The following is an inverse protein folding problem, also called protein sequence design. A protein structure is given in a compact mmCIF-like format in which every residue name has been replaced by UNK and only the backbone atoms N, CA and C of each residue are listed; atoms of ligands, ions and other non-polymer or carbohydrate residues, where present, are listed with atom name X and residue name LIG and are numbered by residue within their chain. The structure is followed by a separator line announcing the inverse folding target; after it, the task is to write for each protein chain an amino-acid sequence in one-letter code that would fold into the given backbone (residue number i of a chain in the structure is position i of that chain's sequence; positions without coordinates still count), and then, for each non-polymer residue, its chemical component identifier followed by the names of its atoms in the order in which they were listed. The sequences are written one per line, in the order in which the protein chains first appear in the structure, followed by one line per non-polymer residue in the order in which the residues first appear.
data_IF_476586365217
#
_entry.id   IF_476586365217
#
_cell.length_a   1.000
_cell.length_b   1.000
_cell.length_c   1.000
_cell.angle_alpha   90.00
_cell.angle_beta   90.00
_cell.angle_gamma   90.00
#
_symmetry.space_group_name_H-M   'P 1'
#
loop_
_entity.id
_entity.type
_entity.pdbx_description
1 polymer ?
#
# COMPACT_ATOMS: atom_id res chain seq x y z
N UNK A 1 -12.77 -12.51 27.07
CA UNK A 1 -11.63 -12.37 25.68
C UNK A 1 -12.43 -11.90 24.66
N UNK A 2 -12.31 -11.03 24.19
CA UNK A 2 -12.75 -10.61 23.27
C UNK A 2 -11.61 -10.23 21.93
N UNK A 3 -11.43 -10.92 20.72
CA UNK A 3 -10.28 -11.38 19.95
C UNK A 3 -10.66 -10.12 18.66
N UNK A 4 -9.30 -9.47 18.73
CA UNK A 4 -9.38 -8.22 17.66
C UNK A 4 -8.86 -9.11 16.32
N UNK A 5 -10.20 -9.44 15.33
CA UNK A 5 -9.96 -10.00 14.03
C UNK A 5 -10.07 -8.96 13.59
N UNK A 6 -9.15 -8.24 13.26
CA UNK A 6 -8.57 -6.74 12.31
C UNK A 6 -9.10 -7.46 11.16
N UNK A 7 -10.41 -7.53 10.45
CA UNK A 7 -10.36 -7.55 8.96
C UNK A 7 -9.83 -6.57 7.78
N UNK A 8 -8.74 -6.76 7.39
CA UNK A 8 -8.26 -6.29 6.13
C UNK A 8 -8.87 -6.66 5.20
N UNK A 9 -10.23 -6.31 4.67
CA UNK A 9 -10.80 -6.54 2.75
C UNK A 9 -10.43 -5.54 2.59
N UNK A 10 -9.74 -5.29 1.54
CA UNK A 10 -9.23 -4.26 0.41
C UNK A 10 -10.22 -5.00 -0.77
N UNK A 11 -11.41 -4.16 -0.87
CA UNK A 11 -12.26 -4.58 -2.34
C UNK A 11 -11.22 -4.19 -3.32
N UNK A 12 -11.19 -5.57 -4.04
CA UNK A 12 -10.75 -5.05 -5.73
C UNK A 12 -12.46 -5.68 -6.87
N UNK A 13 -13.00 -4.48 -6.77
CA UNK A 13 -14.26 -4.85 -8.30
C UNK A 13 -13.47 -3.87 -9.03
N UNK A 14 -12.47 -4.38 -9.95
CA UNK A 14 -12.65 -4.07 -11.26
C UNK A 14 -13.76 -4.64 -12.23
N UNK A 15 -14.69 -4.40 -12.84
CA UNK A 15 -15.59 -4.60 -13.56
C UNK A 15 -15.01 -5.27 -15.14
N UNK A 16 -14.02 -5.97 -15.56
CA UNK A 16 -14.26 -6.45 -16.62
C UNK A 16 -15.01 -7.16 -17.21
N UNK A 17 -16.33 -5.77 -17.74
CA UNK A 17 -16.98 -6.50 -18.97
C UNK A 17 -16.43 -6.78 -20.14
N UNK A 18 -15.99 -8.02 -20.61
CA UNK A 18 -15.34 -8.12 -21.87
C UNK A 18 -14.99 -9.96 -21.89
N UNK A 19 -16.08 -10.60 -22.86
CA UNK A 19 -15.43 -12.01 -23.11
C UNK A 19 -14.33 -12.45 -22.02
N UNK A 20 -14.84 -13.69 -21.36
CA UNK A 20 -13.82 -14.49 -20.53
C UNK A 20 -13.24 -15.31 -21.64
N UNK A 21 -11.84 -14.59 -21.71
CA UNK A 21 -10.68 -15.64 -22.30
C UNK A 21 -10.20 -16.42 -21.03
N UNK A 22 -11.15 -17.68 -21.27
CA UNK A 22 -10.80 -18.60 -19.76
C UNK A 22 -8.73 -18.53 -20.44
N UNK A 23 -7.81 -18.11 -19.51
CA UNK A 23 -6.22 -18.55 -19.45
C UNK A 23 -6.71 -19.95 -18.57
N UNK A 24 -6.50 -20.62 -19.79
CA UNK A 24 -6.15 -22.35 -19.74
C UNK A 24 -4.67 -22.24 -18.78
N UNK A 25 -4.71 -22.36 -17.74
CA UNK A 25 -3.00 -22.93 -17.07
C UNK A 25 -2.40 -24.30 -17.69
N UNK A 26 -2.01 -23.65 -18.72
CA UNK A 26 -0.72 -25.47 -19.40
C UNK A 26 -0.25 -25.41 -18.02
N UNK A 27 -0.55 -27.02 -17.81
CA UNK A 27 0.11 -27.92 -16.93
C UNK A 27 1.55 -27.65 -16.85
N UNK A 28 1.97 -26.69 -16.40
CA UNK A 28 3.88 -26.78 -16.68
C UNK A 28 4.13 -27.76 -15.94
N UNK A 29 4.97 -28.75 -16.23
CA UNK A 29 6.18 -29.86 -14.75
C UNK A 29 6.57 -28.71 -13.66
N UNK A 30 6.20 -28.80 -12.28
CA UNK A 30 6.49 -28.10 -11.03
C UNK A 30 7.36 -27.56 -11.73
N UNK A 31 7.50 -25.75 -11.96
CA UNK A 31 8.63 -25.11 -11.72
C UNK A 31 9.24 -25.08 -10.51
N UNK A 32 10.58 -25.30 -10.57
CA UNK A 32 11.57 -24.99 -9.24
C UNK A 32 11.03 -23.85 -8.46
N UNK A 33 10.97 -24.03 -7.16
CA UNK A 33 10.03 -23.44 -6.75
C UNK A 33 11.34 -21.88 -6.34
N UNK A 34 12.36 -21.71 -7.00
CA UNK A 34 13.08 -20.67 -6.87
C UNK A 34 12.65 -19.72 -8.21
N UNK A 35 12.27 -20.16 -9.20
CA UNK A 35 11.88 -19.69 -10.23
C UNK A 35 10.65 -18.70 -9.75
N UNK A 36 9.73 -18.84 -9.32
CA UNK A 36 8.78 -18.02 -8.65
C UNK A 36 9.33 -16.63 -7.43
N UNK A 37 10.53 -17.15 -6.75
CA UNK A 37 10.95 -15.87 -6.19
C UNK A 37 11.59 -14.29 -7.31
N UNK A 38 11.19 -13.57 -6.58
CA UNK A 38 11.22 -12.56 -6.99
C UNK A 38 9.71 -11.08 -6.26
N UNK A 39 10.26 -9.91 -7.04
CA UNK A 39 9.60 -8.64 -6.82
C UNK A 39 8.04 -8.79 -7.68
N UNK A 40 6.86 -8.66 -7.75
CA UNK A 40 5.81 -8.63 -8.36
C UNK A 40 4.69 -6.91 -7.79
N UNK A 41 4.86 -6.31 -9.34
CA UNK A 41 4.02 -5.64 -8.92
C UNK A 41 2.47 -5.30 -9.06
N UNK A 42 1.86 -4.91 -7.53
CA UNK A 42 0.32 -4.90 -7.42
C UNK A 42 -0.40 -3.74 -7.58
N UNK A 43 -1.00 -4.16 -8.86
CA UNK A 43 -1.56 -2.54 -9.43
C UNK A 43 -0.44 -1.61 -9.09
N UNK A 44 -0.63 -0.33 -8.80
CA UNK A 44 0.06 1.08 -9.08
C UNK A 44 1.70 1.22 -8.23
N UNK A 45 0.77 0.74 -6.66
CA UNK A 45 1.76 1.25 -5.17
C UNK A 45 2.18 0.03 -4.23
N UNK A 46 1.41 -1.04 -5.01
CA UNK A 46 1.87 -2.76 -4.20
C UNK A 46 2.64 -3.10 -4.70
N UNK A 47 3.62 -3.69 -3.96
CA UNK A 47 5.00 -4.88 -4.07
C UNK A 47 4.28 -6.17 -3.35
N UNK A 48 4.32 -7.42 -4.11
CA UNK A 48 4.42 -8.61 -3.18
C UNK A 48 5.79 -9.13 -3.79
N UNK A 49 6.82 -9.34 -2.94
CA UNK A 49 7.85 -9.91 -2.97
C UNK A 49 7.68 -11.76 -2.45
N UNK A 50 8.37 -12.40 -2.95
CA UNK A 50 8.29 -13.80 -3.15
C UNK A 50 9.34 -14.35 -3.13
N UNK A 51 10.05 -15.24 -2.07
CA UNK A 51 11.17 -15.45 -2.09
C UNK A 51 11.39 -17.28 -1.23
N UNK A 52 12.60 -17.86 -1.40
CA UNK A 52 13.20 -18.87 -0.60
C UNK A 52 13.53 -18.78 0.57
N UNK A 53 13.34 -20.24 1.57
CA UNK A 53 14.12 -19.92 2.58
C UNK A 53 14.35 -21.43 2.61
N UNK A 54 15.15 -22.13 3.29
CA UNK A 54 14.92 -23.79 3.39
C UNK A 54 14.64 -24.56 2.24
N UNK A 55 13.91 -23.96 1.29
CA UNK A 55 13.32 -24.61 0.26
C UNK A 55 11.55 -24.51 0.42
N UNK A 56 11.51 -23.59 1.45
CA UNK A 56 9.95 -22.79 1.85
C UNK A 56 9.64 -21.75 0.75
N UNK A 57 8.79 -21.47 0.61
CA UNK A 57 8.10 -20.47 -0.25
C UNK A 57 7.85 -19.53 0.75
N UNK A 58 8.00 -18.20 1.17
CA UNK A 58 7.10 -17.36 1.32
C UNK A 58 6.69 -15.83 0.74
N UNK A 59 5.92 -15.19 1.46
CA UNK A 59 5.95 -14.25 0.97
C UNK A 59 5.38 -12.99 1.66
N UNK A 60 5.48 -11.80 1.47
CA UNK A 60 5.55 -10.28 1.98
C UNK A 60 5.17 -9.55 1.26
N UNK A 61 4.24 -8.13 1.94
CA UNK A 61 3.99 -7.30 0.58
C UNK A 61 4.30 -6.34 1.59
N UNK A 62 4.31 -4.62 1.33
CA UNK A 62 5.02 -3.64 2.22
C UNK A 62 4.02 -2.91 3.42
N UNK A 63 2.73 -3.56 3.23
CA UNK A 63 1.87 -3.25 4.56
C UNK A 63 1.22 -4.52 5.38
N UNK A 64 2.36 -5.91 5.10
CA UNK A 64 2.01 -6.95 5.36
C UNK A 64 3.00 -7.82 6.30
N UNK A 65 3.20 -8.66 7.25
CA UNK A 65 4.26 -9.40 7.70
C UNK A 65 4.09 -10.78 6.40
N UNK A 66 5.65 -11.22 7.09
CA UNK A 66 6.03 -12.32 6.32
C UNK A 66 5.40 -13.18 6.75
N UNK A 67 4.54 -14.34 5.63
CA UNK A 67 4.69 -15.61 6.16
C UNK A 67 4.72 -16.49 4.61
N UNK A 68 4.64 -17.72 5.50
CA UNK A 68 4.89 -19.16 4.38
C UNK A 68 4.01 -19.20 3.77
N UNK A 69 3.79 -19.97 2.70
CA UNK A 69 2.97 -20.99 1.50
C UNK A 69 3.05 -21.83 1.74
N UNK A 70 2.17 -22.24 1.91
CA UNK A 70 2.27 -23.82 1.44
C UNK A 70 1.69 -24.48 0.38
N UNK A 71 2.30 -25.73 -0.73
CA UNK A 71 2.07 -25.81 -1.66
C UNK A 71 0.72 -26.76 -2.29
N UNK A 72 0.04 -26.38 -2.75
CA UNK A 72 -1.33 -26.86 -2.99
C UNK A 72 -1.01 -27.85 -4.60
N UNK A 73 -0.03 -27.92 -4.81
CA UNK A 73 0.32 -28.41 -6.65
C UNK A 73 -0.26 -27.62 -8.01
N UNK A 74 0.30 -27.96 -8.74
CA UNK A 74 0.04 -27.22 -10.11
C UNK A 74 0.18 -25.56 -9.88
N UNK A 75 1.39 -25.47 -9.09
CA UNK A 75 2.09 -24.02 -9.14
C UNK A 75 1.15 -22.87 -8.00
N UNK A 76 0.38 -23.32 -7.47
CA UNK A 76 -0.42 -23.26 -6.55
C UNK A 76 -0.35 -22.96 -5.12
N UNK A 77 -0.06 -21.94 -4.36
CA UNK A 77 0.02 -21.83 -3.09
C UNK A 77 -0.78 -21.29 -2.18
N UNK A 78 -1.15 -21.71 -0.86
CA UNK A 78 -2.17 -21.16 -0.19
C UNK A 78 -1.05 -20.60 1.24
N UNK A 79 -1.94 -19.33 1.58
CA UNK A 79 -1.47 -18.41 3.15
C UNK A 79 -1.91 -19.49 4.31
N UNK A 80 -1.13 -19.33 5.73
CA UNK A 80 -1.36 -20.45 6.40
C UNK A 80 -2.58 -20.81 7.24
N UNK A 81 -3.37 -19.66 6.92
CA UNK A 81 -5.04 -19.69 6.92
C UNK A 81 -5.70 -19.93 6.21
N UNK A 82 -5.07 -20.49 5.09
CA UNK A 82 -5.96 -20.60 3.84
C UNK A 82 -6.53 -19.35 3.10
N UNK A 83 -6.69 -17.93 3.54
CA UNK A 83 -7.48 -17.08 3.17
C UNK A 83 -6.90 -16.57 1.62
N UNK A 84 -5.98 -16.31 1.19
CA UNK A 84 -5.62 -16.28 0.17
C UNK A 84 -4.43 -17.50 -0.47
N UNK A 85 -5.25 -17.84 -1.85
CA UNK A 85 -4.76 -18.19 -2.57
C UNK A 85 -3.67 -17.91 -3.69
N UNK A 86 -2.39 -18.51 -3.88
CA UNK A 86 -1.29 -17.55 -4.85
C UNK A 86 -0.92 -18.75 -6.17
N UNK A 87 -1.31 -18.08 -7.33
CA UNK A 87 -1.32 -19.20 -8.50
C UNK A 87 -0.04 -18.20 -9.51
N UNK A 88 0.99 -19.35 -9.63
CA UNK A 88 2.08 -18.64 -10.36
C UNK A 88 1.91 -19.02 -11.82
N UNK A 89 1.25 -18.16 -13.23
CA UNK A 89 0.91 -18.59 -14.32
C UNK A 89 2.18 -18.50 -14.88
N UNK A 90 3.48 -17.81 -14.81
CA UNK A 90 4.82 -18.15 -15.28
C UNK A 90 5.95 -17.38 -13.97
N UNK A 91 6.97 -17.29 -14.65
CA UNK A 91 7.74 -16.78 -13.93
C UNK A 91 7.75 -14.73 -13.74
N UNK A 92 7.08 -14.45 -14.69
CA UNK A 92 6.52 -13.25 -14.74
C UNK A 92 5.31 -12.54 -14.27
N UNK A 93 4.04 -13.95 -14.38
CA UNK A 93 2.71 -13.44 -13.71
C UNK A 93 2.51 -14.74 -12.63
N UNK A 94 1.74 -13.44 -11.57
CA UNK A 94 1.26 -14.36 -10.57
C UNK A 94 -0.64 -13.67 -10.42
N UNK A 95 -0.75 -14.84 -9.85
CA UNK A 95 -2.41 -14.41 -9.02
C UNK A 95 -2.75 -14.78 -7.61
N UNK A 96 -3.00 -13.69 -7.48
CA UNK A 96 -3.52 -13.54 -5.81
C UNK A 96 -5.12 -13.47 -5.93
N UNK A 97 -6.00 -14.53 -5.10
CA UNK A 97 -7.36 -14.64 -4.99
C UNK A 97 -7.26 -14.99 -3.64
N UNK A 98 -8.71 -14.99 -3.26
CA UNK A 98 -9.31 -15.49 -1.51
C UNK A 98 -9.62 -16.69 -1.98
N UNK A 99 -10.09 -17.78 -1.05
CA UNK A 99 -10.34 -18.94 -0.61
C UNK A 99 -11.50 -18.90 -1.68
N UNK A 100 -12.67 -17.79 -1.78
CA UNK A 100 -14.22 -18.27 -2.56
C UNK A 100 -13.54 -18.28 -3.97
N UNK A 101 -12.18 -18.18 -4.57
CA UNK A 101 -11.86 -17.60 -6.13
C UNK A 101 -12.48 -16.59 -6.72
N UNK A 102 -12.73 -15.84 -5.51
CA UNK A 102 -12.68 -14.39 -6.28
C UNK A 102 -11.13 -13.52 -6.19
N UNK A 103 -11.23 -13.19 -6.99
CA UNK A 103 -10.01 -12.40 -7.78
C UNK A 103 -9.32 -11.32 -6.67
N UNK A 104 -8.23 -11.36 -6.37
CA UNK A 104 -7.53 -10.55 -5.06
C UNK A 104 -7.19 -9.51 -5.88
N UNK A 105 -5.77 -9.81 -6.59
CA UNK A 105 -5.12 -9.14 -7.77
C UNK A 105 -4.76 -10.17 -8.44
N UNK A 106 -4.15 -9.20 -9.44
CA UNK A 106 -2.59 -9.89 -10.91
C UNK A 106 -1.27 -9.18 -10.59
N UNK A 107 -0.43 -9.65 -10.51
CA UNK A 107 0.72 -8.89 -10.38
C UNK A 107 1.96 -9.41 -11.43
N UNK A 108 2.69 -8.50 -11.59
CA UNK A 108 3.33 -8.93 -12.44
C UNK A 108 5.13 -8.90 -12.47
N UNK A 109 6.07 -9.56 -12.42
CA UNK A 109 7.34 -8.97 -12.29
C UNK A 109 8.10 -8.17 -12.48
N UNK A 110 8.73 -7.47 -11.79
CA UNK A 110 9.08 -6.12 -11.61
C UNK A 110 11.24 -6.45 -11.62
N UNK A 111 11.47 -5.50 -11.88
CA UNK A 111 13.34 -5.75 -11.75
C UNK A 111 13.43 -5.34 -10.26
N UNK A 112 14.59 -6.22 -9.74
CA UNK A 112 14.60 -6.04 -8.27
C UNK A 112 15.64 -4.86 -8.11
N UNK A 113 15.59 -3.72 -8.79
CA UNK A 113 15.81 -1.84 -8.76
C UNK A 113 14.80 -1.30 -8.82
N UNK A 114 13.24 -1.85 -9.80
CA UNK A 114 12.33 -1.07 -10.00
C UNK A 114 11.87 -0.63 -8.22
N UNK A 115 11.55 0.30 -8.26
CA UNK A 115 10.53 0.78 -7.26
C UNK A 115 9.35 1.69 -7.64
N UNK A 116 8.23 1.25 -7.11
CA UNK A 116 6.90 1.85 -7.06
C UNK A 116 7.03 2.84 -6.11
N UNK A 117 5.76 3.91 -6.43
CA UNK A 117 5.55 5.06 -5.49
C UNK A 117 5.85 5.20 -4.67
N UNK A 118 4.63 4.31 -3.59
CA UNK A 118 5.36 3.82 -2.27
C UNK A 118 6.48 3.53 -1.85
N UNK A 119 6.99 2.69 -1.97
CA UNK A 119 8.72 2.78 -1.78
C UNK A 119 9.65 3.72 -1.83
N UNK A 120 9.26 4.97 -2.45
CA UNK A 120 10.17 5.60 -2.68
C UNK A 120 9.32 6.91 -1.27
N UNK A 121 7.99 6.48 -1.70
CA UNK A 121 8.07 7.16 0.21
C UNK A 121 8.30 6.69 1.37
N UNK A 122 8.75 5.31 1.26
CA UNK A 122 8.59 4.41 3.00
C UNK A 122 10.54 4.99 2.63
N UNK A 123 11.07 4.99 1.72
CA UNK A 123 12.43 5.58 1.71
C UNK A 123 13.23 6.68 1.73
N UNK A 124 11.86 7.41 2.24
CA UNK A 124 11.97 9.09 2.40
C UNK A 124 12.37 10.17 1.06
N UNK A 125 12.44 9.58 -0.04
CA UNK A 125 12.95 9.79 -1.44
C UNK A 125 11.62 10.37 -2.18
N UNK A 126 10.90 11.75 -2.02
CA UNK A 126 9.62 12.34 -2.00
C UNK A 126 9.73 12.92 -3.33
N UNK A 127 10.89 13.59 -3.86
CA UNK A 127 10.76 14.06 -5.71
C UNK A 127 10.81 12.53 -6.33
N UNK A 128 11.07 11.48 -5.91
CA UNK A 128 11.28 10.62 -6.91
C UNK A 128 9.93 9.74 -6.45
N UNK A 129 9.24 9.40 -5.59
CA UNK A 129 7.97 9.36 -5.22
C UNK A 129 6.36 10.29 -6.07
N UNK A 130 6.52 11.44 -5.94
CA UNK A 130 5.81 12.41 -7.21
C UNK A 130 6.13 12.00 -8.06
N UNK A 131 7.33 11.93 -9.01
CA UNK A 131 7.25 11.81 -10.49
C UNK A 131 6.89 10.16 -10.64
N UNK A 132 7.31 9.64 -9.84
CA UNK A 132 6.58 8.11 -10.09
C UNK A 132 4.76 7.64 -9.83
N UNK A 133 4.43 8.63 -9.02
CA UNK A 133 2.81 9.13 -9.05
C UNK A 133 1.93 9.66 -10.25
N UNK A 134 2.84 10.91 -10.69
CA UNK A 134 2.68 11.63 -11.83
C UNK A 134 2.68 10.55 -13.32
N UNK A 135 3.60 10.01 -13.23
CA UNK A 135 3.67 8.90 -14.68
C UNK A 135 2.71 7.37 -14.34
N UNK A 136 2.25 7.27 -13.48
CA UNK A 136 1.10 5.99 -12.86
C UNK A 136 -0.23 7.13 -13.23
N UNK A 137 0.13 8.00 -12.83
CA UNK A 137 -1.14 8.66 -13.01
C UNK A 137 -1.62 9.26 -14.69
N UNK A 138 -0.89 9.24 -15.41
CA UNK A 138 -0.91 9.88 -16.61
C UNK A 138 -1.09 8.30 -17.49
N UNK A 139 -0.29 7.65 -17.23
CA UNK A 139 -0.84 5.70 -17.66
C UNK A 139 -2.20 5.06 -17.03
N UNK A 140 -2.30 5.70 -15.93
CA UNK A 140 -3.42 5.38 -15.15
C UNK A 140 -5.23 6.42 -15.86
N UNK A 141 -4.80 7.31 -16.52
CA UNK A 141 -6.08 7.97 -16.71
C UNK A 141 -6.71 7.25 -17.59
N UNK A 142 -6.02 5.79 -18.65
CA UNK A 142 -6.71 5.11 -19.00
C UNK A 142 -7.26 3.91 -18.28
N UNK A 143 -6.57 3.18 -16.78
CA UNK A 143 -6.93 2.26 -16.30
C UNK A 143 -7.67 2.44 -14.95
N UNK A 144 -7.25 3.69 -14.13
CA UNK A 144 -8.51 3.81 -13.16
C UNK A 144 -8.23 2.68 -12.25
N UNK A 145 -7.13 3.05 -11.91
CA UNK A 145 -6.10 1.39 -11.02
C UNK A 145 -5.88 2.65 -9.52
N UNK A 146 -4.78 4.10 -9.41
CA UNK A 146 -4.84 4.62 -8.86
C UNK A 146 -6.06 5.30 -7.73
N UNK A 147 -5.73 5.04 -6.85
CA UNK A 147 -6.70 4.77 -5.69
C UNK A 147 -6.03 6.58 -4.83
N UNK A 148 -6.80 7.37 -4.23
CA UNK A 148 -6.57 8.24 -3.55
C UNK A 148 -6.98 8.11 -2.31
N UNK A 149 -7.69 7.01 -2.13
CA UNK A 149 -7.86 6.02 -1.02
C UNK A 149 -6.72 5.47 -0.36
N UNK A 150 -5.52 4.83 -1.23
CA UNK A 150 -4.58 4.30 -0.73
C UNK A 150 -3.29 5.10 -0.44
N UNK A 151 -3.42 6.57 -1.54
CA UNK A 151 -2.56 7.92 -0.94
C UNK A 151 -2.82 7.78 0.34
N UNK A 152 -3.85 8.11 0.38
CA UNK A 152 -4.41 8.98 1.62
C UNK A 152 -4.32 7.94 3.08
N UNK A 153 -4.69 6.84 2.94
CA UNK A 153 -3.89 5.87 3.99
C UNK A 153 -2.36 6.07 4.00
N UNK A 154 -1.69 5.75 2.97
CA UNK A 154 -0.48 6.04 3.03
C UNK A 154 -0.02 7.11 4.11
N UNK A 155 -0.38 8.26 3.55
CA UNK A 155 -0.28 10.09 4.41
C UNK A 155 -0.52 9.69 5.76
N UNK A 156 -2.00 9.01 6.18
CA UNK A 156 -2.04 9.02 7.09
C UNK A 156 -1.13 8.14 8.26
N UNK A 157 -0.79 6.86 7.66
CA UNK A 157 0.57 6.48 8.53
C UNK A 157 1.22 6.58 8.92
N UNK A 158 1.73 7.50 7.88
CA UNK A 158 3.30 8.71 8.03
C UNK A 158 3.07 9.60 9.56
N UNK A 159 1.62 10.26 9.11
CA UNK A 159 1.80 11.02 10.25
C UNK A 159 1.35 10.67 11.68
N UNK A 160 1.02 9.38 11.58
CA UNK A 160 0.80 8.43 12.76
C UNK A 160 1.87 8.20 13.41
N UNK A 161 3.05 7.94 12.54
CA UNK A 161 4.55 7.89 12.98
C UNK A 161 5.44 9.05 13.43
N UNK A 162 4.99 10.46 12.87
CA UNK A 162 5.32 11.41 13.04
C UNK A 162 6.05 11.92 12.27
N UNK A 163 5.91 11.19 10.83
CA UNK A 163 6.68 11.73 9.18
C UNK A 163 5.89 12.63 8.56
N UNK A 164 5.32 13.96 9.55
CA UNK A 164 4.22 15.10 9.10
C UNK A 164 4.43 15.64 7.76
N UNK A 165 5.72 16.04 7.58
CA UNK A 165 5.86 16.16 6.35
C UNK A 165 5.67 15.60 4.89
N UNK A 166 6.21 14.30 4.99
CA UNK A 166 6.10 13.42 3.94
C UNK A 166 4.61 13.17 3.43
N UNK A 167 4.00 13.03 4.64
CA UNK A 167 2.16 13.18 4.97
C UNK A 167 1.60 14.70 4.26
N UNK A 168 2.48 15.39 4.57
CA UNK A 168 1.87 16.72 3.64
C UNK A 168 2.04 16.71 1.91
N UNK A 169 3.31 16.05 1.93
CA UNK A 169 3.28 16.24 0.31
C UNK A 169 2.49 15.19 -0.30
N UNK A 170 2.49 13.67 0.26
CA UNK A 170 1.53 13.05 0.12
C UNK A 170 0.15 13.50 -0.57
N UNK A 171 -0.52 14.28 1.01
CA UNK A 171 -1.81 14.74 0.20
C UNK A 171 -1.93 16.03 -0.21
N UNK A 172 -0.88 16.57 -0.58
CA UNK A 172 -0.61 17.70 -1.74
C UNK A 172 -0.21 17.55 -3.04
N UNK A 173 0.28 15.87 -3.26
CA UNK A 173 -0.17 15.60 -4.24
C UNK A 173 -1.09 15.20 -4.73
N UNK A 174 -2.19 14.43 -3.72
CA UNK A 174 -3.55 13.57 -3.59
C UNK A 174 -4.18 14.89 -4.43
N UNK A 175 -3.98 16.25 -4.00
CA UNK A 175 -5.36 17.34 -4.47
C UNK A 175 -4.46 17.76 -5.84
N UNK A 176 -3.56 17.53 -5.99
CA UNK A 176 -3.28 17.80 -7.83
C UNK A 176 -3.89 16.92 -8.62
N UNK A 177 -3.78 15.26 -8.25
CA UNK A 177 -4.21 14.71 -8.91
C UNK A 177 -5.92 14.02 -9.15
N UNK A 178 -6.07 14.50 -7.61
CA UNK A 178 -7.85 14.06 -7.14
C UNK A 178 -8.36 15.62 -6.55
N UNK A 179 -8.36 16.84 -7.56
CA UNK A 179 -9.11 17.82 -6.96
C UNK A 179 -10.33 18.09 -6.27
N UNK A 180 -10.91 17.04 -6.94
CA UNK A 180 -12.58 16.94 -6.20
C UNK A 180 -12.46 15.80 -5.04
N UNK A 181 -11.90 15.49 -4.77
CA UNK A 181 -12.13 14.24 -3.56
C UNK A 181 -12.20 15.43 -2.27
N UNK A 182 -13.10 15.84 -1.43
CA UNK A 182 -12.83 16.26 -0.07
C UNK A 182 -11.96 15.66 0.65
N UNK A 183 -12.46 14.61 0.73
CA UNK A 183 -11.62 13.21 1.50
C UNK A 183 -9.93 13.99 1.63
N UNK A 184 -9.45 14.43 0.66
CA UNK A 184 -8.20 15.03 0.47
C UNK A 184 -7.73 16.26 1.08
N UNK A 185 -8.84 17.27 0.59
CA UNK A 185 -8.89 18.51 1.87
C UNK A 185 -9.06 18.69 3.29
N UNK A 186 -9.43 17.24 3.97
CA UNK A 186 -9.50 17.29 5.33
C UNK A 186 -8.48 16.46 5.79
N UNK A 187 -7.30 15.92 4.82
CA UNK A 187 -6.52 15.22 5.15
C UNK A 187 -5.10 16.10 5.80
N UNK A 188 -4.87 17.51 4.44
CA UNK A 188 -4.63 18.47 4.32
C UNK A 188 -4.79 19.65 5.62
N UNK A 189 -5.93 19.25 5.76
CA UNK A 189 -6.10 20.41 7.12
C UNK A 189 -5.87 19.60 8.74
N UNK A 190 -5.89 17.81 8.68
CA UNK A 190 -5.53 17.48 9.60
C UNK A 190 -3.92 17.57 9.92
N UNK A 191 -2.85 17.98 8.55
CA UNK A 191 -2.18 17.93 8.64
C UNK A 191 -1.14 19.05 9.04
N UNK A 192 -1.84 20.31 8.53
CA UNK A 192 -1.61 21.45 9.31
C UNK A 192 -2.02 21.48 10.05
N UNK A 193 -3.00 21.42 11.08
CA UNK A 193 -3.27 21.46 12.04
C UNK A 193 -1.92 20.81 12.83
N UNK A 194 -1.51 19.56 13.07
CA UNK A 194 -0.72 19.16 13.35
C UNK A 194 0.73 19.64 13.36
N UNK A 195 1.41 20.25 12.23
CA UNK A 195 2.45 21.00 12.22
C UNK A 195 1.99 22.41 13.22
N UNK A 196 0.83 22.95 13.04
CA UNK A 196 1.08 24.18 13.78
C UNK A 196 1.00 23.64 15.34
N UNK A 197 0.21 22.77 15.93
CA UNK A 197 0.90 22.35 17.18
C UNK A 197 2.30 21.91 16.87
N UNK A 198 3.04 21.59 16.67
CA UNK A 198 3.95 21.20 16.74
C UNK A 198 5.18 22.19 16.78
N UNK A 199 4.98 23.55 15.71
CA UNK A 199 5.37 24.83 16.04
C UNK A 199 5.00 25.31 17.32
N UNK A 200 4.34 25.33 18.03
CA UNK A 200 3.62 25.96 18.81
C UNK A 200 4.59 25.21 20.16
N UNK A 201 4.37 24.09 20.34
CA UNK A 201 4.98 23.13 21.39
C UNK A 201 6.60 23.29 20.80
N UNK A 202 7.02 23.54 19.88
CA UNK A 202 8.70 24.14 19.78
C UNK A 202 8.81 25.91 20.22
N UNK A 203 8.18 26.71 20.09
CA UNK A 203 8.03 27.92 20.25
C UNK A 203 7.65 27.92 21.71
N UNK A 204 6.99 27.42 22.55
CA UNK A 204 6.81 27.17 24.02
C UNK A 204 8.18 26.44 24.83
N UNK A 205 8.95 25.55 24.28
CA UNK A 205 9.69 24.94 24.43
C UNK A 205 10.75 26.16 24.72
N UNK A 206 11.16 26.89 23.43
CA UNK A 206 11.96 28.06 23.66
C UNK A 206 11.63 29.62 24.21
N UNK A 207 10.80 29.96 24.62
CA UNK A 207 10.41 30.77 25.16
C UNK A 207 10.55 30.56 27.06
N UNK A 208 11.00 29.09 27.42
CA UNK A 208 11.07 28.83 28.64
C UNK A 208 9.54 29.04 29.19
N UNK A 209 8.19 29.06 28.56
CA UNK A 209 7.12 29.20 28.95
C UNK A 209 6.67 27.32 28.86
N UNK A 210 7.08 26.97 30.29
CA UNK A 210 6.51 25.93 30.21
C UNK A 210 5.41 25.69 30.60
N UNK A 211 4.26 26.57 30.70
CA UNK A 211 2.46 26.31 30.36
C UNK A 211 2.39 26.05 29.08
N UNK A 212 2.35 24.77 29.12
CA UNK A 212 1.51 23.92 28.04
C UNK A 212 -0.17 24.28 27.54
N UNK A 213 -0.76 24.97 28.38
CA UNK A 213 -2.19 25.18 28.99
C UNK A 213 -2.69 26.57 28.08
N UNK A 214 -1.85 27.03 26.98
CA UNK A 214 -2.84 28.27 26.39
C UNK A 214 -4.06 27.89 25.33
N UNK A 215 -5.48 28.36 26.04
CA UNK A 215 -6.58 28.42 25.46
C UNK A 215 -6.57 27.55 23.86
N UNK A 216 -5.50 28.32 23.56
CA UNK A 216 -5.37 27.82 21.70
C UNK A 216 -4.87 26.50 21.30
N UNK A 217 -3.58 25.94 22.71
CA UNK A 217 -3.13 24.38 22.58
C UNK A 217 -4.29 23.46 22.87
N UNK A 218 -5.09 24.39 23.64
CA UNK A 218 -6.41 23.33 24.58
C UNK A 218 -7.65 22.79 23.29
N UNK A 219 -7.78 24.61 22.59
CA UNK A 219 -8.55 23.87 21.70
C UNK A 219 -8.32 23.40 20.61
N UNK A 220 -7.17 23.05 20.03
CA UNK A 220 -6.21 22.70 18.98
C UNK A 220 -6.11 20.98 19.18
N UNK A 221 -6.01 20.34 20.59
CA UNK A 221 -5.73 19.34 20.77
C UNK A 221 -7.27 18.82 21.43
N UNK A 222 -7.89 19.20 22.00
CA UNK A 222 -9.77 18.87 22.17
C UNK A 222 -10.25 19.25 20.65
N UNK A 223 -9.63 19.48 19.07
CA UNK A 223 -10.38 18.78 17.96
C UNK A 223 -9.40 18.01 17.25
N UNK A 224 -8.36 17.37 17.87
CA UNK A 224 -7.35 16.28 16.92
C UNK A 224 -8.27 14.76 16.77
N UNK A 225 -9.83 14.39 16.89
CA UNK A 225 -9.93 13.30 17.39
C UNK A 225 -10.19 12.67 15.72
#
# INVERSE_FOLDING_TARGET
MRSHVTRILLAFGVWFGGAGAHLQATERAPADVYDFAGRFRLGQDGVVTFFVTAGDLYMTSLQQGVYELKPKGNNRYSSPNGELVVTFYSDRLVEITTTNGMLDAMAVRMADDEKVPLEHIMDGNLDEAIRAYLIAYEEDLVRNQLRGADIQRAAAQLRAEGKIEQSLMLLGLLSLVYPEEAVTFRGLGDVYLSLAIENYREYARLSGELDTRTPALEFMLENED
#
